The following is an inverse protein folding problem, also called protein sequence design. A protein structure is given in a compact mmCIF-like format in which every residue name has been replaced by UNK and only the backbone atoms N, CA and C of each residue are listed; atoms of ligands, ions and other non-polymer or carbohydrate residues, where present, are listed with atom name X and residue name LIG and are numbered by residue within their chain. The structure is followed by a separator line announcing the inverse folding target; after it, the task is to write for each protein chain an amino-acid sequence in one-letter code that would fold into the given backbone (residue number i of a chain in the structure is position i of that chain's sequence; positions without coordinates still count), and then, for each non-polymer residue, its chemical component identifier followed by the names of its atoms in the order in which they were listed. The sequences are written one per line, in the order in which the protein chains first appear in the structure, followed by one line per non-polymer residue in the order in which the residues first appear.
data_IF_666328793458
#
_entry.id   IF_666328793458
#
_cell.length_a   1.000
_cell.length_b   1.000
_cell.length_c   1.000
_cell.angle_alpha   90.00
_cell.angle_beta   90.00
_cell.angle_gamma   90.00
#
_symmetry.space_group_name_H-M   'P 1'
#
loop_
_entity.id
_entity.type
_entity.pdbx_description
1 polymer ?
#
# COMPACT_ATOMS: atom_id res chain seq x y z
N UNK A 1 -19.60 9.97 -18.61
CA UNK A 1 -17.92 9.39 -19.01
C UNK A 1 -18.09 8.29 -20.17
N UNK A 2 -17.35 8.01 -21.21
CA UNK A 2 -17.51 7.42 -22.24
C UNK A 2 -17.55 5.73 -21.82
N UNK A 3 -18.47 4.76 -22.25
CA UNK A 3 -18.70 3.56 -21.70
C UNK A 3 -17.66 2.22 -22.09
N UNK A 4 -16.32 2.50 -22.98
CA UNK A 4 -15.16 2.43 -22.56
C UNK A 4 -14.01 3.02 -21.91
N UNK A 5 -14.22 4.14 -21.09
CA UNK A 5 -13.46 4.60 -20.58
C UNK A 5 -14.05 4.06 -19.14
N UNK A 6 -14.90 3.70 -18.42
CA UNK A 6 -15.66 3.25 -17.42
C UNK A 6 -15.18 2.15 -17.34
N UNK A 7 -15.29 0.96 -18.75
CA UNK A 7 -14.51 -0.41 -18.68
C UNK A 7 -13.17 -0.41 -18.20
N UNK A 8 -12.44 0.35 -18.90
CA UNK A 8 -10.74 0.46 -18.62
C UNK A 8 -10.52 0.92 -17.27
N UNK A 9 -11.09 1.88 -16.33
CA UNK A 9 -10.82 2.22 -15.22
C UNK A 9 -11.44 1.02 -14.35
N UNK A 10 -12.74 0.52 -14.13
CA UNK A 10 -13.27 -0.77 -13.32
C UNK A 10 -12.11 -2.10 -13.61
N UNK A 11 -11.47 -2.10 -14.76
CA UNK A 11 -10.56 -2.89 -14.64
C UNK A 11 -8.98 -2.78 -14.47
N UNK A 12 -8.77 -1.66 -14.29
CA UNK A 12 -7.52 -0.79 -13.65
C UNK A 12 -7.74 -0.99 -12.29
N UNK A 13 -8.80 -0.81 -11.74
CA UNK A 13 -8.97 -0.59 -10.01
C UNK A 13 -9.11 -2.31 -9.58
N UNK A 14 -9.91 -3.29 -10.43
CA UNK A 14 -9.58 -4.80 -10.24
C UNK A 14 -8.59 -5.27 -9.89
N UNK A 15 -7.86 -4.73 -11.08
CA UNK A 15 -6.43 -5.17 -10.98
C UNK A 15 -5.53 -4.72 -9.68
N UNK A 16 -5.71 -3.31 -9.38
CA UNK A 16 -5.18 -2.89 -8.04
C UNK A 16 -5.18 -3.31 -6.66
N UNK A 17 -6.92 -4.06 -6.60
CA UNK A 17 -7.08 -4.35 -5.44
C UNK A 17 -6.83 -6.17 -6.02
N UNK A 18 -6.39 -6.54 -6.71
CA UNK A 18 -6.06 -7.96 -6.44
C UNK A 18 -4.41 -7.66 -6.30
N UNK A 19 -3.70 -6.58 -6.92
CA UNK A 19 -2.22 -6.59 -6.46
C UNK A 19 -1.90 -6.23 -4.88
N UNK A 20 -3.09 -5.47 -4.03
CA UNK A 20 -3.32 -5.09 -2.81
C UNK A 20 -3.20 -6.90 -2.06
N UNK A 21 -3.92 -7.80 -2.70
CA UNK A 21 -4.19 -9.01 -2.24
C UNK A 21 -3.16 -9.62 -2.04
N UNK A 22 -2.53 -10.04 -3.10
CA UNK A 22 -1.70 -10.59 -3.67
C UNK A 22 0.03 -9.87 -2.67
N UNK A 23 -0.17 -8.78 -2.11
CA UNK A 23 1.32 -8.01 -1.13
C UNK A 23 0.94 -8.28 0.03
N UNK A 24 -0.39 -8.76 0.27
CA UNK A 24 -0.85 -8.71 1.85
C UNK A 24 -0.44 -10.33 1.79
N UNK A 25 -0.92 -10.91 0.90
CA UNK A 25 -0.63 -12.41 1.19
C UNK A 25 0.88 -12.77 1.15
N UNK A 26 1.86 -12.43 0.46
CA UNK A 26 2.88 -12.59 0.40
C UNK A 26 3.85 -12.16 1.83
N UNK A 27 3.40 -10.93 2.25
CA UNK A 27 3.95 -10.70 3.64
C UNK A 27 3.23 -11.88 4.68
N UNK A 28 2.02 -12.04 4.86
CA UNK A 28 1.57 -13.21 5.77
C UNK A 28 2.32 -14.61 5.61
N UNK A 29 3.26 -14.89 4.64
CA UNK A 29 3.95 -15.92 4.02
C UNK A 29 5.34 -15.43 4.66
N UNK A 30 5.92 -14.38 4.31
CA UNK A 30 6.96 -13.86 5.06
C UNK A 30 6.97 -14.22 6.23
N UNK A 31 6.12 -13.40 7.08
CA UNK A 31 5.84 -13.33 8.65
C UNK A 31 6.00 -14.94 9.15
N UNK A 32 5.27 -15.81 8.45
CA UNK A 32 5.30 -17.02 8.79
C UNK A 32 6.87 -17.53 8.76
N UNK A 33 7.24 -17.28 7.52
CA UNK A 33 8.82 -17.73 7.69
C UNK A 33 9.86 -16.90 8.28
N UNK A 34 9.51 -15.65 8.69
CA UNK A 34 10.57 -15.14 9.61
C UNK A 34 10.15 -15.74 10.91
N UNK A 35 9.03 -16.06 11.68
CA UNK A 35 8.43 -16.65 12.54
C UNK A 35 9.06 -18.34 13.06
N UNK A 36 8.77 -18.82 11.97
CA UNK A 36 9.21 -20.02 11.83
C UNK A 36 10.15 -20.78 11.83
N UNK A 37 10.99 -20.21 10.94
CA UNK A 37 12.52 -20.94 10.45
C UNK A 37 13.77 -20.25 10.90
N UNK A 38 13.22 -19.52 12.52
CA UNK A 38 14.38 -19.32 12.78
C UNK A 38 15.35 -20.45 13.79
N UNK A 39 16.42 -20.43 13.06
CA UNK A 39 17.83 -20.83 13.44
C UNK A 39 18.45 -21.53 12.30
N UNK A 40 18.60 -21.61 11.58
CA UNK A 40 19.28 -22.02 10.16
C UNK A 40 19.81 -20.88 9.33
N UNK A 41 19.33 -19.49 9.19
CA UNK A 41 20.26 -18.50 8.33
C UNK A 41 19.00 -17.41 8.82
N UNK A 42 19.25 -17.04 10.11
CA UNK A 42 18.54 -16.01 10.53
C UNK A 42 18.25 -14.56 10.23
N UNK A 43 17.18 -14.34 9.70
CA UNK A 43 16.88 -12.95 9.30
C UNK A 43 16.73 -11.82 10.12
N UNK A 44 16.02 -12.57 11.06
CA UNK A 44 15.98 -11.67 12.86
C UNK A 44 16.20 -12.84 13.98
N UNK A 45 17.31 -12.32 14.52
CA UNK A 45 17.96 -13.19 15.44
C UNK A 45 17.28 -12.66 17.38
N UNK A 46 16.36 -13.61 17.40
CA UNK A 46 15.23 -13.35 18.74
C UNK A 46 15.97 -13.08 19.79
N UNK A 47 17.16 -14.18 19.84
CA UNK A 47 17.75 -14.26 21.00
C UNK A 47 18.74 -13.32 21.31
N UNK A 48 18.55 -12.19 20.90
CA UNK A 48 19.15 -10.67 21.18
C UNK A 48 19.15 -9.88 22.30
N UNK A 49 19.83 -9.49 22.99
CA UNK A 49 19.56 -8.65 24.63
C UNK A 49 18.46 -7.51 23.90
N UNK A 50 18.47 -7.10 22.79
CA UNK A 50 17.21 -6.01 22.26
C UNK A 50 16.39 -6.69 21.44
N UNK A 51 15.64 -8.22 22.07
CA UNK A 51 14.77 -8.74 21.88
C UNK A 51 13.44 -8.13 21.19
N UNK A 52 12.70 -7.30 22.55
CA UNK A 52 11.78 -6.53 22.41
C UNK A 52 11.70 -5.32 21.47
N UNK A 53 12.96 -4.70 20.96
CA UNK A 53 13.14 -3.92 20.32
C UNK A 53 13.19 -4.45 18.73
N UNK A 54 13.41 -5.62 18.15
CA UNK A 54 13.57 -5.63 17.12
C UNK A 54 11.92 -6.41 16.65
N UNK A 55 11.34 -7.33 17.90
CA UNK A 55 9.68 -7.58 17.94
C UNK A 55 9.13 -6.43 17.72
N UNK A 56 9.34 -5.10 18.31
CA UNK A 56 8.24 -3.92 18.29
C UNK A 56 8.63 -3.45 16.93
N UNK A 57 9.61 -3.43 16.08
CA UNK A 57 9.75 -2.27 14.90
C UNK A 57 8.68 -3.21 13.75
N UNK A 58 9.46 -4.84 14.08
CA UNK A 58 8.68 -5.88 13.10
C UNK A 58 7.09 -5.83 13.18
N UNK A 59 6.31 -5.39 14.37
CA UNK A 59 5.46 -5.54 14.35
C UNK A 59 4.96 -4.57 13.80
N UNK A 60 5.23 -3.01 14.30
CA UNK A 60 5.15 -2.10 13.39
C UNK A 60 5.17 -2.36 12.16
N UNK A 61 5.69 -2.64 11.67
CA UNK A 61 5.92 -2.75 10.12
C UNK A 61 5.09 -3.97 9.90
N UNK A 62 4.56 -4.51 9.72
CA UNK A 62 3.55 -5.35 9.73
C UNK A 62 1.97 -4.62 9.63
N UNK A 63 1.90 -4.03 10.78
CA UNK A 63 0.35 -3.38 11.17
C UNK A 63 0.47 -2.34 9.99
N UNK A 64 2.23 -1.35 9.91
CA UNK A 64 1.59 -0.48 8.82
C UNK A 64 1.49 -0.96 7.82
N UNK A 65 1.90 -2.28 6.85
CA UNK A 65 1.62 -2.85 5.45
C UNK A 65 0.05 -2.68 5.71
N UNK A 66 -0.27 -3.52 6.63
CA UNK A 66 -1.81 -4.02 6.61
C UNK A 66 -2.42 -2.55 6.81
N UNK A 67 -2.51 -1.46 7.80
CA UNK A 67 -3.33 0.20 7.35
C UNK A 67 -2.97 0.25 6.08
N UNK A 68 -1.59 0.21 5.61
CA UNK A 68 -1.75 0.83 4.13
C UNK A 68 -2.21 0.07 3.07
N UNK A 69 -2.45 -1.18 2.83
CA UNK A 69 -3.65 -1.75 2.02
C UNK A 69 -4.59 -1.79 2.17
N UNK A 70 -5.25 -1.66 3.64
CA UNK A 70 -6.32 -0.99 3.88
C UNK A 70 -6.99 0.31 3.40
N UNK A 71 -6.09 1.35 3.23
CA UNK A 71 -6.47 2.20 2.87
C UNK A 71 -6.23 2.62 1.11
N UNK A 72 -5.12 1.78 0.52
CA UNK A 72 -5.07 1.50 -0.61
C UNK A 72 -6.32 0.72 -1.26
N UNK A 73 -6.95 -0.19 -0.58
CA UNK A 73 -8.22 -0.87 -0.99
C UNK A 73 -9.44 0.22 -0.70
N UNK A 74 -9.53 0.29 0.48
CA UNK A 74 -10.68 1.65 0.86
C UNK A 74 -11.02 2.74 -0.42
N UNK A 75 -9.56 3.34 -0.68
CA UNK A 75 -9.89 4.19 -1.95
C UNK A 75 -10.36 3.36 -3.27
N UNK A 76 -9.66 2.27 -3.19
CA UNK A 76 -9.81 2.08 -4.65
C UNK A 76 -11.56 1.54 -5.00
N UNK A 77 -11.76 0.94 -3.59
CA UNK A 77 -13.40 0.71 -3.54
C UNK A 77 -14.45 1.80 -3.71
N UNK A 78 -14.09 3.18 -3.33
CA UNK A 78 -14.76 4.10 -3.45
C UNK A 78 -14.71 4.51 -4.68
N UNK A 79 -13.71 4.67 -5.13
CA UNK A 79 -13.64 5.02 -6.65
C UNK A 79 -14.96 3.83 -7.30
N UNK A 80 -15.10 2.65 -7.50
CA UNK A 80 -15.51 2.00 -7.87
C UNK A 80 -16.79 2.23 -7.29
N UNK A 81 -17.00 2.22 -6.30
CA UNK A 81 -18.56 3.13 -5.90
C UNK A 81 -19.04 4.23 -6.08
N UNK A 82 -18.38 5.26 -6.29
CA UNK A 82 -18.87 6.06 -6.43
C UNK A 82 -18.46 6.94 -7.91
N UNK A 83 -18.11 5.87 -8.77
CA UNK A 83 -17.93 5.87 -10.20
C UNK A 83 -19.69 5.55 -10.80
N UNK A 84 -19.81 5.18 -10.32
CA UNK A 84 -21.72 4.71 -10.16
C UNK A 84 -22.84 5.71 -10.13
N UNK A 85 -22.52 6.57 -9.83
CA UNK A 85 -23.32 7.89 -8.53
C UNK A 85 -22.58 9.14 -9.57
N UNK A 86 -21.87 9.64 -10.27
CA UNK A 86 -20.93 10.61 -11.40
C UNK A 86 -20.22 11.34 -10.02
N UNK A 87 -19.86 11.21 -8.76
CA UNK A 87 -19.25 11.99 -7.91
C UNK A 87 -17.66 12.05 -7.73
N UNK A 88 -17.24 12.62 -8.81
CA UNK A 88 -15.51 12.03 -8.90
C UNK A 88 -14.72 12.35 -7.92
N UNK A 89 -14.82 13.33 -6.86
CA UNK A 89 -14.31 13.28 -5.68
C UNK A 89 -15.15 13.40 -4.38
N UNK A 90 -15.08 12.30 -4.10
CA UNK A 90 -15.90 12.36 -2.86
C UNK A 90 -15.12 12.74 -1.40
N UNK A 91 -15.51 13.36 -0.79
CA UNK A 91 -15.06 13.85 0.21
C UNK A 91 -14.42 12.84 1.05
N UNK A 92 -14.80 11.31 1.38
CA UNK A 92 -14.35 10.01 1.65
C UNK A 92 -12.93 9.95 1.30
N UNK A 93 -12.55 10.10 -0.29
CA UNK A 93 -11.40 9.95 -1.02
C UNK A 93 -10.02 10.95 -0.55
N UNK A 94 -11.07 12.14 -0.38
CA UNK A 94 -9.75 13.31 0.01
C UNK A 94 -9.54 12.92 1.08
N UNK A 95 -10.63 12.72 2.43
CA UNK A 95 -9.84 12.36 3.81
C UNK A 95 -8.44 11.32 3.86
N UNK A 96 -9.16 10.11 2.62
CA UNK A 96 -8.51 8.82 2.47
C UNK A 96 -7.21 8.78 1.94
N UNK A 97 -6.53 10.38 1.42
CA UNK A 97 -5.31 10.64 0.72
C UNK A 97 -4.71 11.32 1.65
N UNK A 98 -5.80 12.43 2.37
CA UNK A 98 -4.91 13.08 3.56
C UNK A 98 -4.03 11.94 4.63
N UNK A 99 -4.88 10.85 4.78
CA UNK A 99 -4.37 9.81 5.98
C UNK A 99 -3.01 8.84 4.84
N UNK A 100 -3.75 9.01 3.99
CA UNK A 100 -2.08 7.96 3.05
C UNK A 100 -1.36 8.91 3.37
N UNK A 101 -1.17 10.05 3.32
CA UNK A 101 -0.23 11.22 3.17
C UNK A 101 0.40 11.62 4.41
N UNK A 102 0.11 11.12 5.59
CA UNK A 102 0.41 11.12 6.96
C UNK A 102 0.99 9.78 7.05
N UNK A 103 0.40 8.16 6.76
CA UNK A 103 0.93 6.97 7.17
C UNK A 103 2.37 6.99 6.29
N UNK A 104 1.99 7.10 5.03
CA UNK A 104 3.26 7.16 4.05
C UNK A 104 4.64 6.91 4.89
N UNK A 105 5.12 8.11 5.20
CA UNK A 105 6.25 8.85 5.98
C UNK A 105 6.63 7.83 7.30
N UNK A 106 5.22 7.69 7.96
CA UNK A 106 5.48 6.86 9.12
C UNK A 106 5.99 5.38 8.46
N UNK A 107 4.71 4.67 7.87
CA UNK A 107 5.59 3.58 7.20
C UNK A 107 7.05 3.40 6.68
N UNK A 108 7.13 4.35 5.38
CA UNK A 108 8.85 4.35 5.47
C UNK A 108 9.42 4.85 6.67
N UNK A 109 9.82 5.29 7.20
CA UNK A 109 10.47 5.18 8.40
C UNK A 109 10.71 4.08 8.99
N UNK A 110 9.11 3.47 9.74
CA UNK A 110 9.55 2.12 10.11
C UNK A 110 10.36 1.03 8.98
N UNK A 111 9.90 0.79 7.74
CA UNK A 111 10.96 0.64 6.39
C UNK A 111 12.32 0.54 6.99
N UNK A 112 12.85 1.85 6.87
CA UNK A 112 14.14 2.36 7.08
C UNK A 112 14.75 1.93 8.13
N UNK A 113 13.88 1.63 9.15
CA UNK A 113 14.69 1.13 10.31
C UNK A 113 14.60 -0.52 10.79
N UNK A 114 13.96 -1.41 9.63
CA UNK A 114 14.00 -2.72 9.82
C UNK A 114 15.35 -3.00 9.64
N UNK A 115 16.33 -2.61 9.18
CA UNK A 115 17.71 -3.00 9.06
C UNK A 115 18.51 -3.51 10.78
N UNK A 116 17.40 -2.29 11.92
CA UNK A 116 17.96 -3.05 13.18
C UNK A 116 17.45 -3.82 13.20
N UNK A 117 16.64 -4.70 13.18
CA UNK A 117 16.21 -5.61 13.58
C UNK A 117 16.22 -7.08 12.91
N UNK A 118 16.89 -6.44 11.33
CA UNK A 118 17.62 -8.04 10.39
C UNK A 118 19.04 -7.76 10.98
N UNK A 119 19.30 -9.12 10.97
CA UNK A 119 20.73 -9.69 11.05
C UNK A 119 21.43 -10.74 10.27
N UNK A 120 20.30 -11.58 9.07
CA UNK A 120 21.41 -12.44 8.38
C UNK A 120 21.75 -11.10 6.67
N UNK A 121 21.20 -10.46 6.28
CA UNK A 121 21.45 -9.78 4.70
C UNK A 121 20.91 -8.22 4.64
N UNK A 122 21.41 -7.33 4.36
CA UNK A 122 20.91 -6.36 3.43
C UNK A 122 19.78 -6.75 2.20
N UNK A 123 19.87 -7.79 1.61
CA UNK A 123 18.75 -8.48 0.76
C UNK A 123 17.43 -8.85 1.47
N UNK A 124 17.50 -9.38 3.06
CA UNK A 124 16.31 -9.71 3.42
C UNK A 124 15.73 -7.85 4.05
N UNK A 125 16.45 -6.98 4.24
CA UNK A 125 16.54 -5.55 4.46
C UNK A 125 15.07 -5.64 3.62
N UNK A 126 15.68 -5.66 2.25
CA UNK A 126 14.59 -4.71 0.97
C UNK A 126 13.53 -5.68 0.89
N UNK A 127 13.50 -6.85 1.10
CA UNK A 127 12.00 -7.50 0.97
C UNK A 127 11.43 -7.37 2.28
N UNK A 128 11.58 -7.00 3.19
CA UNK A 128 11.00 -6.40 4.74
C UNK A 128 10.41 -5.12 4.47
N UNK A 129 11.54 -4.47 3.84
CA UNK A 129 10.71 -2.94 3.72
C UNK A 129 9.76 -2.46 2.48
N UNK A 130 10.02 -2.48 1.47
CA UNK A 130 9.12 -3.02 -0.31
C UNK A 130 8.67 -1.57 -0.41
N UNK A 131 9.26 -0.55 0.25
CA UNK A 131 9.20 0.90 -0.48
C UNK A 131 8.65 1.26 -2.26
N UNK A 132 8.96 0.20 -2.73
CA UNK A 132 8.90 0.50 -4.30
C UNK A 132 7.38 0.22 -4.99
N UNK A 133 6.95 -1.05 -4.00
CA UNK A 133 5.54 -2.05 -4.62
C UNK A 133 4.35 -0.63 -3.67
N UNK A 134 4.81 0.17 -2.55
CA UNK A 134 3.53 1.37 -2.37
C UNK A 134 3.79 2.59 -2.92
N UNK A 135 5.12 3.07 -3.35
CA UNK A 135 4.89 3.96 -4.20
C UNK A 135 4.56 3.80 -5.78
N UNK A 136 4.16 2.46 -6.24
CA UNK A 136 3.72 2.15 -7.69
C UNK A 136 2.37 2.27 -7.14
N UNK A 137 1.47 1.81 -6.33
CA UNK A 137 0.49 1.83 -6.22
C UNK A 137 0.07 2.87 -5.62
N UNK A 138 0.35 4.15 -5.14
CA UNK A 138 0.35 5.51 -4.88
C UNK A 138 0.55 6.21 -6.10
N UNK A 139 0.90 6.28 -6.88
CA UNK A 139 1.49 6.71 -8.44
C UNK A 139 0.31 6.03 -9.53
N UNK A 140 -0.01 5.01 -9.04
CA UNK A 140 -1.40 4.43 -10.00
C UNK A 140 -2.47 5.12 -9.17
N UNK A 141 -2.77 4.74 -7.63
CA UNK A 141 -4.34 6.02 -7.51
C UNK A 141 -3.83 7.33 -7.65
N UNK A 142 -2.60 8.16 -7.72
CA UNK A 142 -3.19 9.32 -8.55
C UNK A 142 -3.14 9.51 -10.04
N UNK A 143 -2.74 8.68 -10.94
CA UNK A 143 -2.82 8.63 -11.83
C UNK A 143 -4.51 8.31 -12.45
N UNK A 144 -5.42 7.74 -11.68
CA UNK A 144 -6.67 7.37 -11.69
C UNK A 144 -7.56 8.32 -11.07
N UNK A 145 -6.74 9.06 -10.13
CA UNK A 145 -7.75 11.00 -10.02
C UNK A 145 -7.34 11.53 -10.76
N UNK A 146 -6.24 11.79 -11.89
CA UNK A 146 -5.73 12.47 -12.90
C UNK A 146 -6.77 12.00 -14.05
N UNK A 147 -6.84 11.39 -14.33
CA UNK A 147 -7.95 10.35 -15.45
C UNK A 147 -9.11 11.31 -14.87
N UNK A 148 -10.24 10.03 -13.89
CA UNK A 148 -11.25 10.97 -13.31
C UNK A 148 -11.34 12.61 -13.38
N UNK A 149 -10.46 13.24 -13.04
CA UNK A 149 -10.45 15.30 -13.19
C UNK A 149 -10.48 15.25 -14.68
N UNK A 150 -9.85 14.53 -15.43
CA UNK A 150 -9.61 14.93 -16.78
C UNK A 150 -11.06 14.93 -17.55
N UNK A 151 -11.70 13.34 -17.14
CA UNK A 151 -13.28 13.51 -17.86
C UNK A 151 -13.73 14.49 -17.56
N UNK A 152 -13.89 14.55 -16.23
CA UNK A 152 -14.82 15.22 -15.03
C UNK A 152 -14.90 16.99 -15.98
N UNK A 153 -13.37 17.46 -16.34
CA UNK A 153 -13.35 18.91 -17.10
C UNK A 153 -13.43 18.91 -18.18
N UNK A 154 -13.16 17.88 -19.18
CA UNK A 154 -14.08 17.69 -20.51
C UNK A 154 -15.31 17.38 -20.49
N UNK A 155 -16.11 16.88 -19.70
CA UNK A 155 -17.64 16.87 -19.88
C UNK A 155 -18.02 18.39 -19.23
N UNK A 156 -17.56 18.78 -18.59
CA UNK A 156 -18.15 20.53 -18.13
C UNK A 156 -17.66 21.60 -19.26
N UNK A 157 -16.87 21.28 -19.98
CA UNK A 157 -15.96 22.60 -20.92
C UNK A 157 -15.64 23.14 -20.09
N UNK A 158 -14.71 23.46 -19.09
CA UNK A 158 -14.36 23.52 -17.79
C UNK A 158 -12.82 23.02 -19.16
N UNK A 159 -12.12 24.42 -19.13
CA UNK A 159 -10.50 24.73 -19.54
C UNK A 159 -9.60 24.19 -18.29
N UNK A 160 -9.04 23.59 -18.54
CA UNK A 160 -7.86 22.94 -17.18
C UNK A 160 -6.82 24.12 -18.03
#
# INVERSE_FOLDING_TARGET
MEKASYRTLKVVCVLALIGIVLWVAFYAVQTYFVLTTGSGHGVINWGSPRMGLKLTIFTLNRVSILLMAGLMAAFVVNILKYMSGGTIFNRANVVLLWVMTIVLPIHSFIGDNMSIACSASEHFDVVLTDSPFVYAMVALIVALLYKLAYDAAREQELTI
#
